data_IF_170346884683
#
_entry.id   IF_170346884683
#
_cell.length_a   1.000
_cell.length_b   1.000
_cell.length_c   1.000
_cell.angle_alpha   90.00
_cell.angle_beta   90.00
_cell.angle_gamma   90.00
#
_symmetry.space_group_name_H-M   'P 1'
#
loop_
_entity.id
_entity.type
_entity.pdbx_description
1 polymer ?
#
# COMPACT_ATOMS: atom_id res chain seq x y z
N UNK A 1 5.40 28.80 22.92
CA UNK A 1 5.18 27.94 23.38
C UNK A 1 5.13 28.06 23.03
N UNK A 2 5.30 27.67 23.09
CA UNK A 2 5.30 26.67 22.84
C UNK A 2 5.30 26.37 22.55
N UNK A 3 5.52 26.51 22.43
CA UNK A 3 5.94 25.60 23.02
C UNK A 3 5.57 24.88 22.75
N UNK A 4 5.94 25.08 23.28
CA UNK A 4 5.31 24.02 23.14
C UNK A 4 4.88 24.15 22.56
N UNK A 5 5.26 24.29 22.86
CA UNK A 5 4.23 23.54 22.32
C UNK A 5 4.74 23.15 21.93
N UNK A 6 4.83 23.00 21.58
CA UNK A 6 5.12 22.54 21.79
C UNK A 6 5.32 21.83 21.62
N UNK A 7 5.20 21.37 21.98
CA UNK A 7 4.34 20.46 21.72
C UNK A 7 4.25 19.83 21.56
N UNK A 8 4.31 19.59 22.02
CA UNK A 8 3.18 19.62 21.78
C UNK A 8 2.96 19.30 21.20
N UNK A 9 2.44 19.15 21.38
CA UNK A 9 2.65 18.63 20.34
C UNK A 9 2.81 17.63 19.32
N UNK A 10 2.85 17.21 19.88
CA UNK A 10 3.63 16.53 18.87
C UNK A 10 3.22 14.99 19.11
N UNK A 11 2.89 14.42 19.74
CA UNK A 11 2.22 12.70 19.52
C UNK A 11 1.19 12.88 18.87
N UNK A 12 0.45 13.71 18.42
CA UNK A 12 -0.88 13.48 17.85
C UNK A 12 -0.98 14.47 16.22
N UNK A 13 0.71 14.25 16.16
CA UNK A 13 1.13 14.31 14.80
C UNK A 13 1.53 13.54 14.29
N UNK A 14 1.69 12.60 14.87
CA UNK A 14 2.89 10.96 14.44
C UNK A 14 1.81 10.23 12.95
N UNK A 15 0.42 10.29 13.79
CA UNK A 15 -0.97 9.72 12.58
C UNK A 15 -0.29 10.60 11.33
N UNK A 16 -0.29 12.02 11.08
CA UNK A 16 -0.04 12.60 10.20
C UNK A 16 1.04 12.51 9.39
N UNK A 17 2.28 12.09 9.97
CA UNK A 17 3.42 11.83 9.74
C UNK A 17 3.55 10.97 8.35
N UNK A 18 2.43 9.63 9.32
CA UNK A 18 2.59 8.36 9.08
C UNK A 18 1.72 8.65 7.12
N UNK A 19 1.31 9.58 6.85
CA UNK A 19 0.39 9.35 5.54
C UNK A 19 1.63 10.60 4.68
N UNK A 20 1.57 9.93 3.33
CA UNK A 20 2.63 10.35 1.94
C UNK A 20 1.62 10.35 1.18
N UNK A 21 2.31 11.69 0.15
CA UNK A 21 1.22 11.29 -1.39
C UNK A 21 2.26 10.74 -2.12
N UNK A 22 1.57 9.59 -3.03
CA UNK A 22 2.41 9.70 -4.34
C UNK A 22 1.10 9.30 -5.09
N UNK A 23 2.23 9.44 -6.16
CA UNK A 23 1.38 9.90 -7.61
C UNK A 23 2.07 8.33 -8.66
N UNK A 24 1.20 7.73 -8.82
CA UNK A 24 1.75 6.43 -10.06
C UNK A 24 1.40 7.06 -11.36
N UNK A 25 2.51 6.20 -12.39
CA UNK A 25 2.21 6.31 -13.41
C UNK A 25 2.61 5.06 -14.22
N UNK A 26 2.56 4.78 -15.41
CA UNK A 26 3.39 3.23 -16.15
C UNK A 26 4.45 2.86 -16.04
N UNK A 27 4.76 1.87 -15.73
CA UNK A 27 5.95 1.42 -15.57
C UNK A 27 6.84 1.86 -14.39
N UNK A 28 6.86 2.49 -13.85
CA UNK A 28 7.30 3.26 -12.72
C UNK A 28 7.64 2.15 -11.93
N UNK A 29 9.07 2.56 -11.33
CA UNK A 29 9.60 1.76 -10.19
C UNK A 29 9.17 2.62 -8.57
N UNK A 30 8.34 1.83 -8.14
CA UNK A 30 8.38 2.65 -6.17
C UNK A 30 9.50 1.89 -5.29
N UNK A 31 9.69 2.32 -4.45
CA UNK A 31 10.56 1.99 -3.27
C UNK A 31 9.70 2.27 -2.23
N UNK A 32 9.30 1.05 -1.00
CA UNK A 32 8.60 1.43 -0.13
C UNK A 32 8.97 0.59 1.25
N UNK A 33 8.88 1.19 2.37
CA UNK A 33 9.34 -0.31 3.31
C UNK A 33 9.24 -1.66 2.84
N UNK A 34 7.97 -1.54 2.07
CA UNK A 34 7.48 -3.47 2.33
C UNK A 34 8.22 -3.45 1.28
N UNK A 35 8.75 -3.15 0.21
CA UNK A 35 9.77 -3.43 -0.57
C UNK A 35 9.64 -2.48 -1.82
N UNK A 36 10.37 -3.41 -3.47
CA UNK A 36 10.22 -2.31 -4.45
C UNK A 36 9.21 -2.97 -5.24
N UNK A 37 8.45 -1.98 -5.94
CA UNK A 37 7.41 -2.68 -6.94
C UNK A 37 7.68 -1.68 -7.96
N UNK A 38 7.03 -2.55 -8.87
CA UNK A 38 6.65 -1.77 -10.57
C UNK A 38 5.14 -1.78 -10.92
N UNK A 39 5.13 -0.72 -11.40
CA UNK A 39 3.64 -0.68 -11.79
C UNK A 39 3.56 -1.53 -13.19
N UNK A 40 2.76 -2.51 -13.38
CA UNK A 40 3.19 -3.10 -14.52
C UNK A 40 1.57 -3.65 -14.78
N UNK A 41 1.07 -3.88 -16.07
CA UNK A 41 -0.42 -4.32 -16.49
C UNK A 41 -0.35 -5.50 -16.07
N UNK A 42 -1.89 -6.29 -15.63
CA UNK A 42 -2.25 -7.32 -15.35
C UNK A 42 -3.47 -7.56 -15.86
N UNK A 43 -3.87 -8.93 -15.73
CA UNK A 43 -5.00 -9.48 -15.98
C UNK A 43 -6.21 -8.15 -15.82
N UNK A 44 -5.95 -8.18 -14.14
CA UNK A 44 -7.15 -6.97 -13.34
C UNK A 44 -6.46 -6.51 -12.21
N UNK A 45 -7.04 -4.79 -12.38
CA UNK A 45 -5.49 -4.11 -11.53
C UNK A 45 -6.80 -2.73 -11.72
N UNK A 46 -5.90 -1.52 -10.90
CA UNK A 46 -6.19 -0.28 -10.88
C UNK A 46 -6.34 0.12 -12.32
N UNK A 47 -7.28 1.29 -12.86
CA UNK A 47 -7.85 1.79 -13.46
C UNK A 47 -6.68 2.89 -13.75
N UNK A 48 -5.91 3.19 -15.10
CA UNK A 48 -5.29 4.08 -15.78
C UNK A 48 -5.53 5.34 -15.49
N UNK A 49 -6.88 5.49 -14.97
CA UNK A 49 -7.07 6.97 -15.00
C UNK A 49 -6.74 7.60 -13.66
N UNK A 50 -6.08 6.45 -12.70
CA UNK A 50 -5.55 7.05 -11.44
C UNK A 50 -4.16 7.66 -11.60
N UNK A 51 -3.81 7.02 -12.72
CA UNK A 51 -2.42 7.55 -12.94
C UNK A 51 -2.33 9.34 -12.89
N UNK A 52 -1.07 10.24 -12.91
CA UNK A 52 -0.97 11.55 -12.23
C UNK A 52 -1.62 11.92 -10.95
N UNK A 53 -3.03 11.51 -10.54
CA UNK A 53 -3.77 11.72 -9.77
C UNK A 53 -2.87 11.44 -8.06
N UNK A 54 -3.06 12.33 -7.29
CA UNK A 54 -2.55 12.44 -6.11
C UNK A 54 -3.51 11.08 -5.14
N UNK A 55 -1.99 10.72 -4.99
CA UNK A 55 -2.84 8.75 -4.38
C UNK A 55 -2.53 9.22 -2.51
N UNK A 56 -2.49 8.19 -1.61
CA UNK A 56 -2.27 8.83 -0.35
C UNK A 56 -1.67 7.62 0.14
N UNK A 57 -0.52 7.35 0.71
CA UNK A 57 -0.09 5.85 1.25
C UNK A 57 -0.20 6.37 2.86
N UNK A 58 -0.72 4.86 3.86
CA UNK A 58 -0.91 5.49 5.34
C UNK A 58 -0.84 4.09 6.04
N UNK A 59 -0.05 4.50 7.10
CA UNK A 59 0.40 3.38 7.55
C UNK A 59 -1.17 2.35 8.33
N UNK A 60 -1.02 1.49 9.10
CA UNK A 60 -2.46 0.66 9.44
C UNK A 60 -2.61 1.79 10.93
N UNK A 61 -3.60 1.73 11.30
CA UNK A 61 -3.79 2.13 12.74
C UNK A 61 -4.81 1.23 13.62
N UNK A 62 -5.35 0.03 12.45
CA UNK A 62 -5.97 -0.75 13.59
C UNK A 62 -7.46 -0.84 13.58
N UNK A 63 -7.93 -1.91 13.25
CA UNK A 63 -9.17 -2.18 13.14
C UNK A 63 -9.86 -1.94 11.07
N UNK A 64 -8.88 -1.65 10.36
CA UNK A 64 -9.33 -1.50 8.95
C UNK A 64 -9.89 -2.92 8.66
N UNK A 65 -10.71 -2.39 7.86
CA UNK A 65 -11.79 -3.55 7.26
C UNK A 65 -11.37 -3.19 5.10
N UNK A 66 -11.25 -4.10 4.73
CA UNK A 66 -10.93 -4.06 3.81
C UNK A 66 -11.81 -5.84 2.55
N UNK A 67 -12.02 -5.02 1.46
CA UNK A 67 -12.43 -6.46 0.66
C UNK A 67 -11.42 -6.41 -0.41
N UNK A 68 -10.82 -7.70 -0.40
CA UNK A 68 -9.78 -7.84 -1.20
C UNK A 68 -10.42 -8.05 -2.51
N UNK A 69 -9.64 -8.05 -3.86
CA UNK A 69 -10.14 -8.58 -4.91
C UNK A 69 -10.09 -9.88 -4.90
N UNK A 70 -11.39 -10.89 -5.21
CA UNK A 70 -11.47 -12.30 -5.20
C UNK A 70 -11.76 -12.92 -3.86
N UNK A 71 -12.37 -11.68 -3.28
CA UNK A 71 -13.18 -12.35 -1.83
C UNK A 71 -14.56 -11.47 -1.66
N UNK A 72 -15.04 -12.51 -0.88
CA UNK A 72 -16.32 -11.73 -0.72
C UNK A 72 -16.51 -11.16 0.29
N UNK A 73 -16.72 -10.19 0.71
CA UNK A 73 -17.64 -9.38 1.54
C UNK A 73 -15.82 -8.78 2.28
N UNK A 74 -16.51 -7.97 3.53
CA UNK A 74 -15.07 -7.01 3.72
C UNK A 74 -14.89 -7.64 4.90
N UNK A 75 -13.46 -7.86 5.23
CA UNK A 75 -12.46 -9.01 6.79
C UNK A 75 -11.61 -7.67 6.97
N UNK A 76 -11.53 -7.83 8.74
CA UNK A 76 -10.11 -6.82 9.33
C UNK A 76 -8.81 -7.49 8.71
N UNK A 77 -8.67 -6.18 7.94
CA UNK A 77 -7.09 -6.36 7.37
C UNK A 77 -6.06 -7.22 8.22
N UNK A 78 -6.82 -6.66 9.75
CA UNK A 78 -5.66 -7.47 10.45
C UNK A 78 -5.23 -9.45 10.38
N UNK A 79 -6.68 -9.50 10.05
CA UNK A 79 -6.82 -11.46 9.70
C UNK A 79 -6.11 -11.68 8.23
N UNK A 80 -6.03 -10.64 7.27
CA UNK A 80 -5.66 -10.96 6.17
C UNK A 80 -4.01 -11.00 6.57
N UNK A 81 -3.33 -10.36 7.19
CA UNK A 81 -2.28 -10.36 7.52
C UNK A 81 -2.05 -11.41 8.25
N UNK A 82 -2.45 -11.70 9.41
CA UNK A 82 -2.14 -13.12 9.86
C UNK A 82 -2.32 -14.22 8.68
N UNK A 83 -3.23 -14.10 8.27
CA UNK A 83 -2.84 -15.34 7.59
C UNK A 83 -2.38 -15.28 6.58
N UNK A 84 -1.54 -14.08 6.04
CA UNK A 84 -0.37 -14.32 5.16
C UNK A 84 0.93 -14.80 5.38
N UNK A 85 0.34 -14.57 6.63
CA UNK A 85 1.75 -15.02 7.61
C UNK A 85 2.91 -14.15 7.62
N UNK A 86 2.49 -13.25 7.20
CA UNK A 86 3.53 -11.85 7.88
C UNK A 86 4.13 -11.88 9.01
N UNK A 87 5.31 -11.54 9.01
CA UNK A 87 6.20 -11.78 10.49
C UNK A 87 6.16 -10.96 11.37
N UNK A 88 5.49 -10.79 12.34
CA UNK A 88 5.10 -9.41 13.59
C UNK A 88 6.29 -8.22 13.27
N UNK A 89 7.02 -8.92 13.07
CA UNK A 89 8.51 -7.70 13.19
C UNK A 89 8.71 -6.89 11.92
N UNK A 90 7.99 -7.75 11.06
CA UNK A 90 7.57 -6.46 9.48
C UNK A 90 6.20 -5.93 9.42
N UNK A 91 5.47 -6.08 10.47
CA UNK A 91 4.13 -5.34 9.69
C UNK A 91 4.01 -4.19 9.92
N UNK A 92 5.20 -3.18 10.41
CA UNK A 92 5.04 -1.80 10.52
C UNK A 92 5.44 -1.87 9.15
N UNK A 93 6.04 -1.88 8.25
CA UNK A 93 6.23 -1.93 6.69
C UNK A 93 5.17 -1.71 5.88
N UNK A 94 3.79 -2.43 6.61
CA UNK A 94 2.57 -2.24 5.59
C UNK A 94 1.77 -1.03 5.40
N UNK A 95 1.37 -0.70 4.26
CA UNK A 95 0.65 0.95 3.80
C UNK A 95 -0.16 0.95 3.42
N UNK A 96 -1.39 1.66 3.39
CA UNK A 96 -2.50 1.14 2.91
C UNK A 96 -2.66 2.37 1.64
N UNK A 97 -2.87 2.00 0.18
CA UNK A 97 -3.22 2.42 -0.89
C UNK A 97 -4.61 3.35 -0.65
N UNK A 98 -4.86 5.05 -1.15
CA UNK A 98 -6.17 4.89 -1.35
C UNK A 98 -6.33 6.43 -1.99
N UNK A 99 -7.26 6.89 -2.46
CA UNK A 99 -7.69 7.95 -2.75
C UNK A 99 -8.12 8.72 -1.58
N UNK A 100 -9.14 10.09 -1.88
CA UNK A 100 -9.38 10.42 -0.53
C UNK A 100 -10.62 9.60 0.16
N UNK A 101 -11.53 8.90 -0.54
CA UNK A 101 -12.19 8.02 -0.01
C UNK A 101 -12.11 6.74 0.01
N UNK A 102 -11.47 6.23 -1.05
CA UNK A 102 -11.51 4.57 -1.46
C UNK A 102 -10.00 3.90 -1.25
N UNK A 103 -10.35 2.43 -0.89
CA UNK A 103 -8.71 1.75 -0.09
C UNK A 103 -9.33 1.58 -1.47
N UNK A 104 -7.75 1.22 -2.14
CA UNK A 104 -6.77 0.98 -3.50
C UNK A 104 -6.50 -0.31 -3.01
N UNK A 105 -5.89 -0.73 -2.01
CA UNK A 105 -4.73 -1.49 -2.04
C UNK A 105 -4.35 -1.84 -0.63
N UNK A 106 -3.30 -2.57 -0.79
CA UNK A 106 -2.35 -2.58 0.55
C UNK A 106 -0.76 -3.05 0.12
N UNK A 107 0.25 -2.18 0.15
CA UNK A 107 1.43 -2.84 0.02
C UNK A 107 2.04 -3.91 1.63
N UNK A 108 2.32 -4.83 1.02
CA UNK A 108 3.11 -5.78 2.36
C UNK A 108 4.36 -6.18 1.80
N UNK A 109 5.18 -6.78 2.81
CA UNK A 109 6.39 -7.60 2.50
C UNK A 109 5.81 -8.38 1.45
N UNK A 110 4.60 -9.29 1.48
CA UNK A 110 3.90 -10.67 0.77
C UNK A 110 3.53 -9.91 -0.71
N UNK A 111 3.83 -8.56 -0.89
CA UNK A 111 3.41 -8.14 -2.25
C UNK A 111 1.88 -7.07 -2.45
N UNK A 112 1.61 -6.46 -3.25
CA UNK A 112 0.62 -5.79 -2.88
C UNK A 112 -1.09 -6.47 -3.30
N UNK A 113 -1.54 -5.94 -2.43
CA UNK A 113 -2.88 -6.68 -2.48
C UNK A 113 -4.22 -5.67 -3.14
N UNK A 114 -4.78 -6.00 -4.23
CA UNK A 114 -5.79 -5.06 -4.69
C UNK A 114 -7.47 -5.37 -3.85
N UNK A 115 -7.89 -3.97 -3.24
CA UNK A 115 -8.69 -4.28 -2.77
C UNK A 115 -9.77 -3.90 -3.95
N UNK A 116 -11.19 -4.49 -3.70
CA UNK A 116 -11.86 -4.45 -4.67
C UNK A 116 -12.75 -2.94 -4.63
N UNK A 117 -12.46 -2.15 -6.27
CA UNK A 117 -13.54 -1.02 -5.66
C UNK A 117 -13.67 -0.19 -7.32
N UNK A 118 -14.23 0.66 -7.33
CA UNK A 118 -15.05 0.97 -8.65
C UNK A 118 -13.97 1.16 -9.73
N UNK A 119 -12.44 1.44 -8.54
CA UNK A 119 -11.16 2.23 -9.79
C UNK A 119 -10.25 0.19 -10.33
N UNK A 120 -11.21 -1.11 -10.25
CA UNK A 120 -10.68 -1.69 -10.63
C UNK A 120 -11.31 -2.27 -12.13
N UNK A 121 -10.05 -2.81 -12.92
CA UNK A 121 -10.66 -2.89 -14.35
C UNK A 121 -9.99 -3.59 -14.91
N UNK A 122 -10.58 -4.75 -15.87
CA UNK A 122 -9.60 -5.74 -16.67
C UNK A 122 -8.51 -5.13 -17.38
N UNK A 123 -7.40 -5.68 -17.11
CA UNK A 123 -6.27 -4.94 -17.80
C UNK A 123 -5.79 -3.78 -17.47
N UNK A 124 -6.07 -3.56 -16.03
CA UNK A 124 -5.84 -2.50 -15.54
C UNK A 124 -4.30 -2.80 -15.26
N UNK A 125 -3.73 -2.06 -13.79
CA UNK A 125 -2.42 -1.65 -13.61
C UNK A 125 -1.99 -2.24 -11.93
N UNK A 126 -1.10 -3.01 -12.19
CA UNK A 126 -0.19 -3.71 -10.28
C UNK A 126 0.63 -3.25 -9.82
N UNK A 127 1.18 -3.03 -9.03
CA UNK A 127 2.18 -3.03 -8.60
C UNK A 127 2.74 -4.05 -8.18
N UNK A 128 3.79 -4.85 -9.00
CA UNK A 128 4.03 -6.09 -8.49
C UNK A 128 5.55 -5.78 -7.93
N UNK A 129 5.75 -6.61 -6.87
CA UNK A 129 6.72 -7.51 -6.14
C UNK A 129 8.02 -7.37 -7.08
N UNK A 130 8.98 -6.59 -7.04
CA UNK A 130 9.89 -6.66 -7.90
C UNK A 130 10.99 -7.49 -6.98
N UNK A 131 11.96 -8.27 -7.09
CA UNK A 131 12.84 -9.31 -6.55
C UNK A 131 14.30 -8.65 -6.56
N UNK A 132 14.85 -7.87 -5.88
CA UNK A 132 16.60 -7.36 -6.00
C UNK A 132 17.42 -8.76 -6.09
N UNK A 133 17.03 -9.22 -4.83
CA UNK A 133 17.60 -10.64 -4.92
C UNK A 133 18.01 -11.43 -6.19
N UNK A 134 17.00 -11.26 -6.65
CA UNK A 134 17.16 -12.50 -7.98
C UNK A 134 18.34 -11.85 -8.76
N UNK A 135 18.61 -10.52 -8.66
CA UNK A 135 19.57 -9.96 -9.78
C UNK A 135 20.63 -10.47 -9.35
N UNK A 136 20.37 -10.97 -8.20
CA UNK A 136 21.96 -11.28 -7.85
C UNK A 136 22.33 -12.28 -7.58
N UNK A 137 21.87 -12.77 -8.21
CA UNK A 137 21.73 -13.70 -8.05
C UNK A 137 22.45 -14.23 -9.51
N UNK A 138 22.17 -13.76 -9.58
CA UNK A 138 22.84 -13.98 -10.60
C UNK A 138 23.98 -13.92 -10.70
N UNK A 139 24.40 -13.85 -10.39
CA UNK A 139 24.90 -14.40 -10.29
C UNK A 139 25.70 -14.68 -10.29
N UNK A 140 25.78 -14.87 -9.87
CA UNK A 140 26.48 -15.29 -9.78
C UNK A 140 26.64 -15.92 -9.60
#
# INVERSE_FOLDING_TARGET
MHRLKAEVYRADQQPKLAEQQIILREQDQIQLPSGQFKIQTATFGLSAALFGQRLYLRTRKGGEKIHLHGRIGHWPLKKAIQEAQIFPWTRHTIQILSTDNVMLGVFTPKGFWLAQSAYCEAGGWLPISVSSTLEFNDEH
#
